data_IF_813106120292
#
_entry.id   IF_813106120292
#
_cell.length_a   1.000
_cell.length_b   1.000
_cell.length_c   1.000
_cell.angle_alpha   90.00
_cell.angle_beta   90.00
_cell.angle_gamma   90.00
#
_symmetry.space_group_name_H-M   'P 1'
#
loop_
_entity.id
_entity.type
_entity.pdbx_description
1 polymer ?
#
# COMPACT_ATOMS: atom_id res chain seq x y z
N UNK A 1 -12.53 8.64 17.56
CA UNK A 1 -12.00 8.23 16.29
C UNK A 1 -11.40 9.78 16.31
N UNK A 2 -9.97 10.20 16.40
CA UNK A 2 -9.22 11.50 16.45
C UNK A 2 -9.16 11.99 15.24
N UNK A 3 -10.69 11.83 14.32
CA UNK A 3 -10.39 12.64 13.23
C UNK A 3 -10.25 14.02 12.85
N UNK A 4 -10.61 14.58 13.83
CA UNK A 4 -10.29 16.07 14.20
C UNK A 4 -9.14 16.80 14.37
N UNK A 5 -8.11 16.00 15.02
CA UNK A 5 -7.09 16.30 15.31
C UNK A 5 -6.02 16.31 14.14
N UNK A 6 -5.93 15.69 12.85
CA UNK A 6 -5.51 15.92 11.71
C UNK A 6 -5.86 16.32 10.62
N UNK A 7 -7.20 17.08 11.02
CA UNK A 7 -8.07 18.38 9.73
C UNK A 7 -7.16 19.86 10.31
N UNK A 8 -6.01 19.79 11.03
CA UNK A 8 -5.42 21.07 10.87
C UNK A 8 -4.39 20.28 10.28
N UNK A 9 -3.91 20.28 9.21
CA UNK A 9 -2.68 19.88 8.23
C UNK A 9 -1.72 19.08 8.65
N UNK A 10 -1.66 18.58 9.84
CA UNK A 10 -0.75 17.65 10.28
C UNK A 10 -1.34 16.33 10.24
N UNK A 11 -0.34 15.79 9.43
CA UNK A 11 0.03 14.25 8.96
C UNK A 11 -0.02 13.37 10.22
N UNK A 12 -0.61 11.85 10.23
CA UNK A 12 -0.55 11.10 11.16
C UNK A 12 0.60 10.47 11.53
N UNK A 13 1.47 10.68 12.47
CA UNK A 13 2.74 9.67 12.34
C UNK A 13 3.26 8.58 11.76
N UNK A 14 1.88 7.96 11.58
CA UNK A 14 2.65 6.68 10.97
C UNK A 14 1.98 6.46 9.37
N UNK A 15 1.34 7.37 8.72
CA UNK A 15 0.96 7.34 7.83
C UNK A 15 2.02 7.03 6.59
N UNK A 16 2.84 7.93 6.67
CA UNK A 16 4.31 7.79 5.66
C UNK A 16 4.76 6.79 5.59
N UNK A 17 5.52 6.35 7.20
CA UNK A 17 5.83 4.77 7.29
C UNK A 17 5.33 3.91 6.66
N UNK A 18 3.86 3.57 7.35
CA UNK A 18 3.10 2.80 6.79
C UNK A 18 2.57 2.30 4.90
N UNK A 19 2.35 3.82 4.56
CA UNK A 19 2.39 3.73 2.70
C UNK A 19 4.13 3.57 1.90
N UNK A 20 5.35 4.17 2.56
CA UNK A 20 5.96 3.46 1.84
C UNK A 20 6.81 2.46 2.25
N UNK A 21 6.29 1.66 3.43
CA UNK A 21 6.89 0.64 3.45
C UNK A 21 5.72 -0.62 3.05
N UNK A 22 5.00 -0.02 2.44
CA UNK A 22 3.92 -0.63 1.37
C UNK A 22 4.35 -0.96 -0.05
N UNK A 23 4.67 0.53 -0.39
CA UNK A 23 5.55 0.80 -2.04
C UNK A 23 6.72 0.02 -2.02
N UNK A 24 7.30 0.39 -0.78
CA UNK A 24 8.92 -0.67 -1.19
C UNK A 24 8.69 -2.33 -0.98
N UNK A 25 7.42 -2.59 -0.22
CA UNK A 25 7.54 -4.39 -0.45
C UNK A 25 6.91 -4.58 -1.82
N UNK A 26 6.21 -3.43 -2.50
CA UNK A 26 5.50 -3.91 -3.50
C UNK A 26 6.52 -3.78 -4.87
N UNK A 27 7.64 -3.03 -4.43
CA UNK A 27 8.66 -3.10 -5.64
C UNK A 27 9.52 -4.15 -5.74
N UNK A 28 9.85 -4.30 -4.55
CA UNK A 28 10.57 -6.01 -4.04
C UNK A 28 10.25 -7.08 -4.54
N UNK A 29 8.51 -6.80 -4.71
CA UNK A 29 8.11 -8.82 -4.53
C UNK A 29 8.07 -9.68 -3.52
N UNK A 30 8.00 -8.54 -2.51
CA UNK A 30 8.30 -9.51 -1.05
C UNK A 30 6.57 -9.84 -0.63
N UNK A 31 5.98 -10.63 -1.17
CA UNK A 31 4.14 -11.48 -1.42
C UNK A 31 4.16 -11.53 0.06
N UNK A 32 5.49 -12.02 0.79
CA UNK A 32 5.21 -12.87 2.42
C UNK A 32 5.40 -11.60 3.27
N UNK A 33 5.99 -10.48 3.24
CA UNK A 33 5.78 -9.56 4.04
C UNK A 33 4.45 -8.87 3.84
N UNK A 34 4.10 -8.29 2.87
CA UNK A 34 2.95 -7.67 2.47
C UNK A 34 1.44 -8.69 2.98
N UNK A 35 1.39 -10.36 3.11
CA UNK A 35 0.64 -10.73 3.71
C UNK A 35 0.69 -10.70 4.95
N UNK A 36 1.77 -10.83 5.66
CA UNK A 36 1.94 -10.43 7.27
C UNK A 36 2.58 -8.97 7.69
N UNK A 37 1.47 -8.03 6.40
CA UNK A 37 1.40 -6.44 7.00
C UNK A 37 1.73 -6.00 8.45
N UNK A 38 0.91 -6.79 9.05
CA UNK A 38 0.13 -6.18 10.09
C UNK A 38 1.17 -6.58 11.66
N UNK A 39 2.05 -7.78 11.05
CA UNK A 39 3.21 -7.85 12.49
C UNK A 39 4.15 -6.94 11.72
N UNK A 40 4.42 -6.81 10.54
CA UNK A 40 5.80 -6.45 10.02
C UNK A 40 5.82 -4.95 9.71
N UNK A 41 4.81 -3.91 9.66
CA UNK A 41 4.83 -2.73 8.76
C UNK A 41 4.51 -1.77 10.39
N UNK A 42 5.42 -0.79 10.14
CA UNK A 42 5.62 0.45 11.32
C UNK A 42 3.83 0.75 10.77
N UNK A 43 3.47 0.84 11.81
CA UNK A 43 2.36 1.61 11.98
C UNK A 43 0.82 0.82 11.61
N UNK A 44 1.04 -0.51 11.32
CA UNK A 44 0.06 -1.29 10.49
C UNK A 44 -1.17 -1.46 10.98
N UNK A 45 -1.38 -1.30 12.77
CA UNK A 45 -2.75 -1.90 13.36
C UNK A 45 -3.19 -0.67 13.42
N UNK A 46 -2.62 0.79 13.40
CA UNK A 46 -3.22 1.95 13.51
C UNK A 46 -3.69 2.34 11.95
N UNK A 47 -2.70 1.89 10.95
CA UNK A 47 -3.22 2.74 9.56
C UNK A 47 -4.42 1.59 9.56
N UNK A 48 -4.97 0.42 10.02
CA UNK A 48 -5.47 -0.72 9.82
C UNK A 48 -6.26 -1.89 10.95
N UNK A 49 -7.02 -0.82 12.13
CA UNK A 49 -7.25 -1.72 12.78
C UNK A 49 -8.50 -3.07 12.71
N UNK A 50 -9.61 -3.36 11.23
CA UNK A 50 -9.13 -4.26 10.96
C UNK A 50 -8.97 -4.71 9.70
N UNK A 51 -8.75 -5.72 9.06
CA UNK A 51 -7.57 -5.61 7.96
C UNK A 51 -8.51 -5.58 6.32
N UNK A 52 -9.87 -4.95 6.54
CA UNK A 52 -10.84 -4.61 5.37
C UNK A 52 -10.36 -3.89 4.26
N UNK A 53 -9.84 -3.00 4.78
CA UNK A 53 -9.36 -1.85 3.63
C UNK A 53 -8.04 -1.98 2.78
N UNK A 54 -6.93 -2.96 3.86
CA UNK A 54 -6.11 -3.58 2.64
C UNK A 54 -6.76 -4.69 1.82
N UNK A 55 -7.23 -5.54 1.92
CA UNK A 55 -7.91 -6.33 0.80
C UNK A 55 -7.83 -6.22 -0.45
N UNK A 56 -8.44 -5.21 -0.87
CA UNK A 56 -8.17 -5.08 -2.33
C UNK A 56 -6.97 -5.07 -2.86
N UNK A 57 -5.91 -4.74 -2.13
CA UNK A 57 -4.66 -4.84 -2.56
C UNK A 57 -3.71 -6.30 -2.66
N UNK A 58 -4.56 -6.97 -1.55
CA UNK A 58 -4.59 -8.64 -2.01
C UNK A 58 -4.96 -9.48 -2.93
N UNK A 59 -5.88 -8.80 -2.95
CA UNK A 59 -7.05 -9.28 -4.51
C UNK A 59 -5.91 -9.03 -5.58
N UNK A 60 -6.06 -7.55 -6.30
CA UNK A 60 -4.89 -7.28 -7.15
C UNK A 60 -3.68 -8.17 -7.34
N UNK A 61 -2.86 -8.22 -6.47
CA UNK A 61 -1.70 -9.12 -6.11
C UNK A 61 -1.62 -10.38 -6.58
N UNK A 62 -3.00 -10.98 -5.95
CA UNK A 62 -3.61 -12.69 -6.63
C UNK A 62 -3.56 -12.23 -7.84
N UNK A 63 -4.07 -11.13 -8.92
CA UNK A 63 -4.26 -11.41 -10.17
C UNK A 63 -3.30 -10.74 -10.59
N UNK A 64 -2.19 -10.84 -10.30
CA UNK A 64 -0.72 -10.54 -11.09
C UNK A 64 -0.12 -11.62 -11.51
N UNK A 65 -0.27 -12.67 -11.16
CA UNK A 65 -0.32 -14.23 -11.61
C UNK A 65 0.94 -14.89 -11.09
N UNK A 66 1.39 -15.61 -11.63
CA UNK A 66 2.72 -16.17 -11.35
C UNK A 66 3.94 -15.29 -12.02
N UNK A 67 5.63 -14.85 -11.58
CA UNK A 67 6.19 -14.89 -12.20
C UNK A 67 6.69 -13.40 -11.85
N UNK A 68 6.30 -12.29 -10.78
CA UNK A 68 6.30 -11.25 -10.11
C UNK A 68 4.90 -10.58 -10.01
N UNK A 69 4.68 -9.47 -9.33
CA UNK A 69 3.69 -8.36 -9.38
C UNK A 69 4.04 -6.74 -10.73
N UNK A 70 4.84 -7.28 -11.00
CA UNK A 70 5.09 -5.70 -11.67
C UNK A 70 4.29 -4.56 -11.28
N UNK A 71 4.24 -4.16 -9.85
CA UNK A 71 3.61 -3.19 -9.34
C UNK A 71 4.12 -1.97 -9.46
N UNK A 72 3.34 -0.80 -9.68
CA UNK A 72 3.77 0.15 -10.17
C UNK A 72 3.19 1.07 -9.58
N UNK A 73 3.16 2.13 -8.53
CA UNK A 73 2.55 3.44 -8.16
C UNK A 73 2.34 4.50 -9.31
N UNK A 74 0.92 4.82 -9.43
CA UNK A 74 0.69 5.60 -10.55
C UNK A 74 0.63 6.98 -10.20
N UNK A 75 0.15 7.19 -8.75
CA UNK A 75 -0.62 8.25 -7.94
C UNK A 75 -0.55 8.22 -6.92
N UNK A 76 -0.48 9.28 -6.07
CA UNK A 76 -0.48 9.70 -4.68
C UNK A 76 -0.76 10.80 -3.96
N UNK A 77 -1.35 10.60 -2.91
CA UNK A 77 -2.06 11.08 -2.11
C UNK A 77 -2.55 11.32 -0.51
N UNK A 78 -2.58 12.06 0.61
CA UNK A 78 -2.85 11.73 1.97
C UNK A 78 -3.91 12.90 2.08
N UNK A 79 -5.32 12.18 2.40
CA UNK A 79 -6.10 13.37 2.66
C UNK A 79 -6.44 13.06 3.93
N UNK A 80 -6.97 14.21 4.57
CA UNK A 80 -7.30 14.63 6.21
C UNK A 80 -6.45 14.29 7.15
N UNK A 81 -4.74 14.13 6.55
CA UNK A 81 -4.16 13.93 7.46
C UNK A 81 -3.47 12.51 7.48
N UNK A 82 -4.60 11.55 7.17
CA UNK A 82 -4.46 10.12 7.44
C UNK A 82 -5.42 8.98 6.40
N UNK A 83 -5.93 9.45 5.37
CA UNK A 83 -6.71 8.61 4.48
C UNK A 83 -5.40 8.69 3.22
N UNK A 84 -4.68 7.69 3.32
CA UNK A 84 -3.82 7.08 1.88
C UNK A 84 -4.81 6.99 0.81
N UNK A 85 -3.98 7.67 -0.68
CA UNK A 85 -5.05 7.58 -2.07
C UNK A 85 -3.69 6.91 -2.84
N UNK A 86 -3.19 5.80 -2.42
CA UNK A 86 -1.97 5.58 -3.44
C UNK A 86 -2.95 4.83 -4.71
N UNK A 87 -2.68 5.04 -5.75
CA UNK A 87 -3.17 4.24 -7.27
C UNK A 87 -1.80 3.33 -7.47
N UNK A 88 -2.38 2.21 -7.41
CA UNK A 88 -1.47 0.75 -7.66
C UNK A 88 -1.56 0.05 -9.26
N UNK A 89 -0.65 -0.30 -9.89
CA UNK A 89 -0.94 -0.87 -11.04
C UNK A 89 -0.13 -2.14 -10.83
N UNK A 90 -0.66 -3.42 -11.66
CA UNK A 90 0.17 -4.79 -11.27
C UNK A 90 -0.04 -5.30 -12.55
N UNK A 91 1.12 -5.18 -13.45
CA UNK A 91 1.19 -5.94 -14.71
C UNK A 91 1.63 -7.42 -15.16
N UNK A 92 2.26 -7.71 -13.75
CA UNK A 92 2.63 -9.15 -13.84
C UNK A 92 3.80 -9.23 -14.65
N UNK A 93 4.68 -10.64 -14.55
CA UNK A 93 5.65 -10.98 -15.28
C UNK A 93 5.84 -10.07 -16.44
N UNK A 94 4.38 -10.45 -17.29
CA UNK A 94 4.80 -9.75 -18.80
C UNK A 94 4.82 -8.41 -18.70
N UNK A 95 4.63 -7.30 -17.57
CA UNK A 95 5.14 -5.92 -17.94
C UNK A 95 6.35 -5.64 -17.82
N UNK A 96 7.31 -6.22 -17.34
CA UNK A 96 8.79 -5.82 -18.05
C UNK A 96 8.80 -5.88 -19.27
N UNK A 97 8.23 -6.52 -20.18
CA UNK A 97 7.97 -6.36 -21.58
C UNK A 97 7.55 -5.40 -22.23
N UNK A 98 8.40 -3.71 -22.15
CA UNK A 98 7.63 -2.63 -22.15
C UNK A 98 7.17 -2.59 -23.41
N UNK A 99 5.75 -1.88 -23.74
CA UNK A 99 5.13 -1.40 -24.77
C UNK A 99 6.26 -0.17 -25.58
N UNK A 100 6.21 0.06 -26.88
CA UNK A 100 7.08 1.11 -27.53
C UNK A 100 6.32 2.30 -27.06
#
# INVERSE_FOLDING_TARGET
HDFRRYQDGKEAPYVRPFIGWVEQRLADDDVEALLDYRARAPGAVQAHPSDEHLQPLHFAMGAAGEGGLGARRIDAGIDAGMLAMDLYRFDGAGGLLSPR
#
